data_IF_768032764020
#
_entry.id   IF_768032764020
#
_cell.length_a   1.000
_cell.length_b   1.000
_cell.length_c   1.000
_cell.angle_alpha   90.00
_cell.angle_beta   90.00
_cell.angle_gamma   90.00
#
_symmetry.space_group_name_H-M   'P 1'
#
loop_
_entity.id
_entity.type
_entity.pdbx_description
1 polymer ?
#
# COMPACT_ATOMS: atom_id res chain seq x y z
N UNK A 1 28.38 10.52 9.16
CA UNK A 1 27.00 10.50 8.49
C UNK A 1 27.93 11.12 7.20
N UNK A 2 28.14 9.74 5.89
CA UNK A 2 28.94 10.48 4.27
C UNK A 2 28.59 11.72 3.90
N UNK A 3 28.74 12.74 3.65
CA UNK A 3 28.37 13.62 2.68
C UNK A 3 27.71 13.63 1.79
N UNK A 4 26.24 13.19 1.52
CA UNK A 4 25.35 12.70 0.19
C UNK A 4 25.72 14.08 -0.60
N UNK A 5 26.57 14.01 -1.61
CA UNK A 5 26.29 14.99 -2.48
C UNK A 5 25.87 14.62 -3.42
N UNK A 6 24.93 14.70 -4.49
CA UNK A 6 23.76 14.72 -5.28
C UNK A 6 22.79 13.84 -4.95
N UNK A 7 21.60 14.54 -4.98
CA UNK A 7 19.59 14.32 -5.27
C UNK A 7 19.64 15.53 -5.80
N UNK A 8 17.75 15.69 -6.04
CA UNK A 8 17.36 16.60 -6.58
C UNK A 8 16.21 16.71 -6.06
N UNK A 9 15.44 17.62 -5.50
CA UNK A 9 14.42 18.72 -4.80
C UNK A 9 13.68 19.06 -5.60
N UNK A 10 12.00 19.20 -5.79
CA UNK A 10 11.33 19.91 -6.41
C UNK A 10 10.31 20.38 -5.00
N UNK A 11 9.99 21.73 -5.67
CA UNK A 11 9.01 22.63 -4.87
C UNK A 11 7.59 22.31 -5.51
N UNK A 12 6.42 22.23 -5.33
CA UNK A 12 5.08 22.34 -5.99
C UNK A 12 4.53 23.93 -5.33
N UNK A 13 4.82 24.47 -4.53
CA UNK A 13 4.11 25.45 -3.88
C UNK A 13 4.71 26.94 -4.28
N UNK A 14 3.72 28.06 -3.06
CA UNK A 14 5.02 29.09 -3.25
C UNK A 14 5.49 28.99 -1.63
N UNK A 15 6.82 29.35 -1.69
CA UNK A 15 7.47 29.22 -0.86
C UNK A 15 8.21 30.61 -0.40
N UNK A 16 7.54 30.99 1.09
CA UNK A 16 8.22 32.44 1.31
C UNK A 16 9.40 32.27 1.80
N UNK A 17 10.07 32.50 1.96
CA UNK A 17 12.27 32.77 2.12
C UNK A 17 12.22 34.25 3.18
N UNK A 18 12.85 34.10 3.82
CA UNK A 18 13.82 35.10 4.37
C UNK A 18 15.18 35.46 3.88
N UNK A 19 15.91 36.69 3.15
CA UNK A 19 17.05 37.00 3.56
C UNK A 19 17.60 36.68 4.54
N UNK A 20 17.17 36.92 5.49
CA UNK A 20 17.62 37.07 7.01
C UNK A 20 17.98 35.56 7.63
N UNK A 21 18.99 35.26 7.30
CA UNK A 21 19.51 34.02 8.36
C UNK A 21 19.07 33.70 9.28
N UNK A 22 19.08 34.38 10.53
CA UNK A 22 18.62 34.32 11.53
C UNK A 22 17.03 34.18 11.99
N UNK A 23 15.91 34.85 11.14
CA UNK A 23 14.90 34.99 11.12
C UNK A 23 14.66 33.18 10.70
N UNK A 24 15.07 32.71 9.30
CA UNK A 24 14.96 31.26 8.83
C UNK A 24 15.34 30.15 9.80
N UNK A 25 16.65 30.74 10.78
CA UNK A 25 17.24 29.68 11.74
C UNK A 25 16.29 29.56 13.14
N UNK A 26 15.46 30.66 13.19
CA UNK A 26 14.50 30.73 14.79
C UNK A 26 13.35 29.72 14.49
N UNK A 27 12.53 29.70 12.72
CA UNK A 27 11.86 29.49 12.75
C UNK A 27 11.92 27.97 12.73
N UNK A 28 12.85 27.67 11.54
CA UNK A 28 13.37 26.23 11.99
C UNK A 28 13.46 25.68 13.87
N UNK A 29 14.25 26.50 14.10
CA UNK A 29 14.50 25.91 15.48
C UNK A 29 13.11 25.46 16.43
N UNK A 30 11.92 26.69 16.46
CA UNK A 30 10.89 27.04 16.60
C UNK A 30 9.70 25.20 16.87
N UNK A 31 10.34 24.93 15.15
CA UNK A 31 8.93 23.89 14.90
C UNK A 31 9.55 22.40 15.66
N UNK A 32 11.36 22.37 15.41
CA UNK A 32 11.87 21.25 16.30
C UNK A 32 11.71 21.00 17.61
N UNK A 33 11.87 22.59 18.44
CA UNK A 33 11.45 22.13 19.87
C UNK A 33 9.58 21.79 20.31
N UNK A 34 9.02 22.40 19.69
CA UNK A 34 7.76 21.16 19.59
C UNK A 34 7.33 19.94 19.94
N UNK A 35 8.29 20.04 18.66
CA UNK A 35 7.60 18.08 18.65
C UNK A 35 8.54 17.20 19.09
N UNK A 36 9.32 16.51 19.85
CA UNK A 36 10.50 16.22 19.75
C UNK A 36 10.33 14.67 18.90
N UNK A 37 9.68 14.58 17.89
CA UNK A 37 10.15 13.57 16.34
C UNK A 37 10.49 14.11 15.05
N UNK A 38 10.39 16.17 15.37
CA UNK A 38 10.84 16.34 14.12
C UNK A 38 12.06 17.21 14.37
N UNK A 39 12.68 17.22 12.72
CA UNK A 39 14.01 17.27 13.12
C UNK A 39 13.72 19.00 11.96
N UNK A 40 14.67 19.98 12.31
CA UNK A 40 14.61 21.37 11.95
C UNK A 40 15.24 21.21 10.47
N UNK A 41 14.63 21.82 9.70
CA UNK A 41 15.88 21.78 8.10
C UNK A 41 15.42 23.31 7.81
N UNK A 42 16.85 23.97 7.30
CA UNK A 42 17.09 25.15 6.95
C UNK A 42 17.75 24.63 6.10
N UNK A 43 16.71 25.39 4.63
CA UNK A 43 16.90 25.54 3.01
C UNK A 43 18.18 26.50 3.34
N UNK A 44 19.46 26.43 2.75
CA UNK A 44 20.30 27.82 1.96
C UNK A 44 19.94 27.47 0.34
N UNK A 45 19.50 28.45 -0.61
CA UNK A 45 19.25 28.66 -1.63
C UNK A 45 20.12 29.03 -2.22
N UNK A 46 21.04 29.00 -3.10
CA UNK A 46 21.79 30.10 -3.84
C UNK A 46 20.97 29.94 -5.63
N UNK A 47 20.94 31.16 -5.75
CA UNK A 47 20.33 31.94 -7.12
C UNK A 47 21.00 32.26 -7.95
N UNK A 48 21.40 31.79 -9.23
CA UNK A 48 22.10 32.41 -9.97
C UNK A 48 21.17 33.26 -10.48
N UNK A 49 21.63 34.76 -10.79
CA UNK A 49 20.47 35.29 -12.15
C UNK A 49 20.31 35.11 -13.03
N UNK A 50 21.37 34.73 -13.64
CA UNK A 50 21.65 34.03 -14.89
C UNK A 50 21.14 33.02 -15.44
N UNK A 51 20.65 32.46 -14.51
CA UNK A 51 19.48 31.35 -14.71
C UNK A 51 17.67 31.69 -14.49
N UNK A 52 17.89 32.91 -13.89
CA UNK A 52 16.41 33.47 -13.66
C UNK A 52 16.42 34.14 -14.76
N UNK A 53 16.94 34.87 -15.07
CA UNK A 53 16.61 35.77 -16.65
C UNK A 53 16.39 34.83 -17.94
N UNK A 54 17.15 33.49 -17.74
CA UNK A 54 16.74 33.04 -18.63
C UNK A 54 15.67 31.59 -18.72
N UNK A 55 15.34 31.12 -17.17
CA UNK A 55 14.41 30.08 -16.91
C UNK A 55 12.90 31.14 -17.20
N UNK A 56 12.97 32.02 -16.94
CA UNK A 56 11.48 32.75 -16.57
C UNK A 56 10.83 32.34 -15.35
N UNK A 57 11.78 32.09 -14.53
CA UNK A 57 11.25 32.23 -12.83
C UNK A 57 10.52 33.22 -12.44
N UNK A 58 9.52 33.64 -11.82
CA UNK A 58 9.17 34.98 -11.13
C UNK A 58 9.48 34.77 -10.20
N UNK A 59 10.58 35.51 -9.33
CA UNK A 59 10.54 36.05 -8.38
C UNK A 59 9.43 37.00 -7.82
N UNK A 60 8.82 37.41 -6.70
CA UNK A 60 8.44 38.78 -6.30
C UNK A 60 8.34 39.00 -4.75
N UNK A 61 9.67 40.07 -4.76
CA UNK A 61 9.89 40.91 -3.35
C UNK A 61 8.58 40.61 -2.63
N UNK A 62 7.74 40.31 -1.39
CA UNK A 62 6.83 40.40 -0.82
C UNK A 62 7.28 40.93 0.38
N UNK A 63 8.88 41.68 0.60
CA UNK A 63 8.49 42.49 2.17
C UNK A 63 7.30 43.41 2.38
N UNK A 64 6.31 44.08 1.56
CA UNK A 64 5.85 44.71 2.21
C UNK A 64 4.01 44.11 2.27
N UNK A 65 3.95 42.84 2.11
CA UNK A 65 2.80 42.10 2.23
C UNK A 65 3.04 40.81 2.84
N UNK A 66 4.30 40.60 3.51
CA UNK A 66 4.76 39.45 4.44
C UNK A 66 4.33 39.57 5.95
N UNK A 67 4.62 38.45 6.24
CA UNK A 67 4.28 38.01 7.63
C UNK A 67 4.97 39.09 8.58
N UNK A 68 5.99 39.50 8.27
CA UNK A 68 7.22 40.95 8.62
C UNK A 68 7.15 41.90 8.56
N UNK A 69 5.85 42.46 7.57
CA UNK A 69 5.83 43.32 6.58
C UNK A 69 6.54 44.73 7.21
N UNK A 70 7.45 45.02 5.41
CA UNK A 70 8.58 46.25 6.22
C UNK A 70 9.95 45.89 6.83
N UNK A 71 9.77 44.98 7.85
CA UNK A 71 10.87 44.55 8.84
C UNK A 71 12.06 43.54 8.20
N UNK A 72 11.70 43.25 6.88
CA UNK A 72 12.03 41.71 6.31
C UNK A 72 12.08 41.65 4.75
N UNK A 73 13.09 41.44 4.04
CA UNK A 73 13.10 41.32 2.76
C UNK A 73 12.82 39.50 2.75
N UNK A 74 11.14 39.71 2.58
CA UNK A 74 10.84 38.29 1.66
C UNK A 74 10.51 38.05 0.88
N UNK A 75 10.64 36.72 0.33
CA UNK A 75 11.05 36.34 -1.32
C UNK A 75 10.15 35.77 -1.35
N UNK A 76 9.18 35.66 -2.61
CA UNK A 76 8.03 34.63 -2.90
C UNK A 76 8.33 34.15 -4.49
N UNK A 77 8.67 33.20 -4.58
CA UNK A 77 8.99 32.20 -5.77
C UNK A 77 7.80 31.56 -5.84
N UNK A 78 7.50 31.68 -7.46
CA UNK A 78 6.36 30.51 -7.81
C UNK A 78 6.68 29.12 -9.19
N UNK A 79 6.24 28.47 -9.21
CA UNK A 79 5.80 27.21 -9.81
C UNK A 79 7.88 26.08 -9.92
N UNK A 80 7.18 24.95 -10.23
CA UNK A 80 8.07 23.69 -10.12
C UNK A 80 9.44 23.80 -10.37
N UNK A 81 10.66 24.75 -9.28
CA UNK A 81 11.58 24.97 -9.35
C UNK A 81 12.67 24.07 -9.03
N UNK A 82 13.43 23.17 -9.38
CA UNK A 82 14.20 21.85 -8.84
C UNK A 82 15.31 22.32 -8.48
N UNK A 83 16.01 22.34 -7.35
CA UNK A 83 16.92 22.49 -6.92
C UNK A 83 18.04 21.30 -6.66
N UNK A 84 18.68 21.10 -7.19
CA UNK A 84 20.34 20.55 -6.81
C UNK A 84 20.87 20.48 -4.87
N UNK A 85 20.72 19.26 -4.54
CA UNK A 85 21.18 19.15 -3.19
C UNK A 85 22.28 19.12 -3.38
N UNK A 86 23.23 20.22 -2.74
CA UNK A 86 24.90 20.56 -2.50
C UNK A 86 25.19 19.70 -1.42
N UNK A 87 25.52 19.92 -0.21
CA UNK A 87 25.87 19.61 0.91
C UNK A 87 24.65 19.61 2.07
N UNK A 88 24.79 18.84 3.59
CA UNK A 88 23.78 18.52 4.36
C UNK A 88 24.95 18.25 5.25
N UNK A 89 24.92 19.23 6.28
CA UNK A 89 25.37 19.60 7.63
C UNK A 89 24.47 19.87 8.89
N UNK A 90 25.05 18.88 9.51
CA UNK A 90 23.96 19.23 11.00
C UNK A 90 24.75 20.31 11.68
N UNK A 91 23.64 21.42 11.91
CA UNK A 91 24.38 22.59 12.94
C UNK A 91 24.38 22.59 14.12
N UNK A 92 25.37 21.92 15.02
CA UNK A 92 25.71 22.06 16.56
C UNK A 92 25.42 23.40 16.87
N UNK A 93 24.46 23.46 17.53
CA UNK A 93 24.53 24.35 18.70
C UNK A 93 23.73 24.58 20.04
N UNK A 94 24.03 25.14 20.82
CA UNK A 94 23.88 24.97 22.59
C UNK A 94 22.75 24.75 23.57
N UNK A 95 21.59 24.26 22.42
CA UNK A 95 20.22 23.68 23.04
C UNK A 95 19.85 23.01 22.01
N UNK A 96 20.04 22.18 21.00
CA UNK A 96 19.77 21.25 20.32
C UNK A 96 20.58 20.48 19.61
N UNK A 97 20.89 19.48 19.06
CA UNK A 97 21.74 18.66 17.78
C UNK A 97 20.45 18.42 16.59
N UNK A 98 19.52 19.09 16.24
CA UNK A 98 18.35 18.45 15.62
C UNK A 98 18.40 19.77 14.74
N UNK A 99 19.18 20.35 14.60
CA UNK A 99 19.06 21.45 13.26
C UNK A 99 19.94 21.12 11.95
N UNK A 100 19.30 21.11 10.92
CA UNK A 100 19.96 20.25 9.90
C UNK A 100 20.22 21.67 8.66
N UNK A 101 21.66 22.24 8.05
CA UNK A 101 21.62 22.92 6.85
C UNK A 101 21.67 22.29 5.64
N UNK A 102 20.80 22.45 4.67
CA UNK A 102 20.59 21.72 3.51
C UNK A 102 21.15 22.95 1.99
N UNK A 103 22.41 22.86 1.70
CA UNK A 103 22.40 23.93 0.79
C UNK A 103 21.76 23.11 -0.50
N UNK A 104 21.34 23.84 -1.04
CA UNK A 104 20.72 24.16 -2.96
C UNK A 104 21.03 24.55 -3.33
N UNK A 105 21.38 24.38 -4.62
CA UNK A 105 21.46 25.50 -5.85
C UNK A 105 20.44 25.11 -7.27
N UNK A 106 20.13 26.14 -7.33
CA UNK A 106 19.08 26.05 -8.32
C UNK A 106 19.65 25.65 -9.56
N UNK A 107 18.68 24.67 -10.35
CA UNK A 107 19.27 23.96 -11.58
C UNK A 107 18.79 24.80 -12.60
N UNK A 108 19.60 25.31 -13.78
CA UNK A 108 18.83 25.70 -14.59
C UNK A 108 18.66 24.97 -16.18
N UNK A 109 17.86 25.53 -16.82
CA UNK A 109 17.16 24.87 -17.88
C UNK A 109 17.74 24.59 -19.09
N UNK A 110 19.00 23.88 -18.91
CA UNK A 110 19.99 23.45 -19.85
C UNK A 110 20.10 22.23 -19.56
N UNK A 111 20.09 21.60 -18.59
CA UNK A 111 19.80 19.76 -18.90
C UNK A 111 18.88 19.51 -19.52
N UNK A 112 19.07 18.93 -20.39
CA UNK A 112 18.08 18.25 -21.25
C UNK A 112 17.53 16.89 -20.12
N UNK A 113 18.11 15.93 -19.61
CA UNK A 113 17.26 15.13 -19.18
C UNK A 113 16.40 15.42 -17.84
N UNK A 114 17.13 16.20 -17.12
CA UNK A 114 16.40 16.77 -16.29
C UNK A 114 14.58 17.57 -16.63
N UNK A 115 14.91 18.00 -18.07
CA UNK A 115 14.05 18.93 -18.52
C UNK A 115 13.51 17.74 -19.45
N UNK A 116 13.27 16.82 -19.89
CA UNK A 116 12.54 15.36 -19.53
C UNK A 116 11.96 15.23 -19.15
N UNK A 117 12.66 14.93 -17.50
CA UNK A 117 12.03 14.48 -16.52
C UNK A 117 10.84 15.15 -15.73
N UNK A 118 11.45 16.46 -16.22
CA UNK A 118 10.37 17.86 -15.73
C UNK A 118 9.23 18.17 -16.48
N UNK A 119 9.77 17.71 -17.65
CA UNK A 119 8.79 17.84 -18.92
C UNK A 119 7.58 16.71 -18.81
N UNK A 120 8.03 15.34 -18.34
CA UNK A 120 6.69 14.37 -18.24
C UNK A 120 6.20 14.74 -16.57
N UNK A 121 6.98 14.58 -15.77
CA UNK A 121 6.18 15.33 -14.40
C UNK A 121 5.33 16.66 -14.48
N UNK A 122 5.54 17.69 -15.50
CA UNK A 122 5.08 18.73 -16.02
C UNK A 122 4.25 18.21 -16.22
N UNK A 123 3.70 16.95 -17.59
CA UNK A 123 3.03 16.79 -18.24
C UNK A 123 1.99 16.12 -17.39
N UNK A 124 2.35 15.51 -16.39
CA UNK A 124 1.70 14.76 -15.01
C UNK A 124 0.68 15.39 -14.46
N UNK A 125 1.72 17.01 -13.80
CA UNK A 125 1.04 17.69 -13.50
C UNK A 125 0.08 18.99 -14.20
N UNK A 126 0.26 18.96 -15.35
CA UNK A 126 -0.18 20.34 -16.37
C UNK A 126 -1.69 20.35 -16.66
N UNK A 127 -1.87 21.50 -15.74
CA UNK A 127 -3.17 22.04 -15.53
C UNK A 127 -4.35 22.33 -16.69
N UNK A 128 -3.87 21.62 -18.13
CA UNK A 128 -4.76 21.66 -19.15
C UNK A 128 -6.09 20.47 -18.96
N UNK A 129 -5.89 19.95 -17.77
CA UNK A 129 -6.95 19.23 -17.07
C UNK A 129 -6.85 19.04 -15.94
N UNK A 130 -7.77 20.12 -14.81
CA UNK A 130 -7.18 19.80 -13.47
C UNK A 130 -7.83 18.56 -12.49
N UNK A 131 -8.62 17.41 -13.66
CA UNK A 131 -8.78 16.04 -13.41
C UNK A 131 -8.38 15.62 -13.62
N UNK A 132 -6.93 15.28 -14.10
CA UNK A 132 -6.13 14.52 -14.20
C UNK A 132 -5.21 14.25 -12.77
N UNK A 133 -4.84 15.34 -12.18
CA UNK A 133 -4.13 15.49 -10.84
C UNK A 133 -5.40 14.84 -9.76
N UNK A 134 -6.78 15.10 -9.71
CA UNK A 134 -7.19 14.84 -8.88
C UNK A 134 -7.86 13.49 -8.91
N UNK A 135 -7.85 12.93 -10.20
CA UNK A 135 -7.74 11.60 -10.31
C UNK A 135 -6.83 10.55 -10.02
N UNK A 136 -5.69 11.20 -10.04
CA UNK A 136 -4.15 10.34 -9.35
C UNK A 136 -4.42 10.59 -8.01
N UNK A 137 -4.53 12.03 -7.87
CA UNK A 137 -5.08 11.55 -5.84
C UNK A 137 -5.50 10.52 -5.24
N UNK A 138 -6.81 11.25 -5.96
CA UNK A 138 -8.21 9.76 -5.42
C UNK A 138 -7.71 8.18 -5.46
N UNK A 139 -6.58 8.49 -6.74
CA UNK A 139 -5.77 6.82 -7.33
C UNK A 139 -5.12 6.69 -5.86
N UNK A 140 -4.22 7.19 -5.21
CA UNK A 140 -3.27 6.80 -4.47
C UNK A 140 -3.98 7.29 -3.16
N UNK A 141 -4.88 8.01 -2.99
CA UNK A 141 -5.54 7.60 -1.82
C UNK A 141 -6.61 6.20 -1.53
N UNK A 142 -6.81 5.51 -2.33
CA UNK A 142 -7.25 4.27 -2.38
C UNK A 142 -5.82 3.12 -1.70
N UNK A 143 -5.09 3.26 -2.69
CA UNK A 143 -3.60 2.66 -2.43
C UNK A 143 -2.97 3.25 -0.54
N UNK A 144 -2.98 4.01 -0.02
CA UNK A 144 -2.87 4.37 0.88
C UNK A 144 -3.84 4.22 1.94
N UNK A 145 -4.94 3.62 1.69
CA UNK A 145 -6.12 2.70 2.68
C UNK A 145 -7.05 4.32 3.11
N UNK A 146 -7.22 4.86 2.39
CA UNK A 146 -8.30 6.15 2.19
C UNK A 146 -9.12 6.21 1.60
N UNK A 147 -9.87 5.32 1.14
CA UNK A 147 -11.33 5.03 0.40
C UNK A 147 -12.46 6.02 0.31
N UNK A 148 -12.72 6.58 1.64
CA UNK A 148 -13.88 7.26 1.95
C UNK A 148 -13.19 8.72 1.14
N UNK A 149 -11.84 9.20 1.45
CA UNK A 149 -11.42 10.41 1.00
C UNK A 149 -11.82 10.27 -1.10
N UNK A 150 -11.47 8.79 -1.48
CA UNK A 150 -11.07 8.72 -2.90
C UNK A 150 -12.34 8.68 -3.27
N UNK A 151 -13.44 8.33 -2.79
CA UNK A 151 -14.68 7.83 -2.97
C UNK A 151 -15.08 9.75 -2.83
N UNK A 152 -14.72 10.65 -2.34
CA UNK A 152 -15.35 12.05 -2.43
C UNK A 152 -14.91 12.71 -4.17
N UNK A 153 -13.73 12.59 -4.28
CA UNK A 153 -12.62 13.40 -5.19
C UNK A 153 -13.46 12.31 -6.49
N UNK A 154 -13.91 11.18 -6.55
CA UNK A 154 -14.38 10.31 -7.73
C UNK A 154 -15.49 10.47 -7.97
N UNK A 155 -16.13 11.14 -7.00
CA UNK A 155 -17.61 11.78 -7.23
C UNK A 155 -17.83 13.19 -7.80
N UNK A 156 -16.85 13.93 -7.53
CA UNK A 156 -16.34 15.47 -8.38
C UNK A 156 -16.00 14.77 -9.54
N UNK A 157 -14.75 14.51 -9.96
CA UNK A 157 -14.65 14.05 -11.02
C UNK A 157 -16.12 13.68 -12.06
N UNK A 158 -16.96 12.57 -11.30
CA UNK A 158 -17.65 11.97 -12.63
C UNK A 158 -18.81 13.13 -12.77
N UNK A 159 -19.05 14.04 -11.50
CA UNK A 159 -19.78 15.66 -12.24
C UNK A 159 -19.03 16.24 -12.86
N UNK A 160 -18.02 16.57 -13.43
CA UNK A 160 -17.30 17.17 -13.91
C UNK A 160 -16.59 16.29 -15.28
N UNK A 161 -16.96 14.83 -15.65
CA UNK A 161 -16.63 15.08 -16.64
C UNK A 161 -17.06 14.66 -17.64
N UNK A 162 -16.32 14.96 -18.99
CA UNK A 162 -16.59 15.76 -20.18
C UNK A 162 -16.67 14.89 -21.53
N UNK A 163 -16.35 12.85 -21.23
CA UNK A 163 -16.51 12.37 -21.93
C UNK A 163 -17.45 10.51 -21.34
N UNK A 164 -17.21 10.09 -22.22
CA UNK A 164 -18.29 8.74 -21.69
C UNK A 164 -16.74 7.60 -21.07
N UNK A 165 -15.65 7.97 -21.89
CA UNK A 165 -14.37 7.17 -21.54
C UNK A 165 -14.04 7.73 -20.09
N UNK A 166 -14.38 9.37 -19.81
CA UNK A 166 -14.24 9.57 -18.22
C UNK A 166 -15.07 9.37 -17.69
N UNK A 167 -16.22 9.19 -17.84
CA UNK A 167 -17.28 8.78 -16.91
C UNK A 167 -17.44 7.25 -16.60
N UNK A 168 -17.07 6.68 -17.64
CA UNK A 168 -16.72 5.23 -17.49
C UNK A 168 -15.61 4.60 -16.45
N UNK A 169 -14.60 5.40 -16.21
CA UNK A 169 -12.98 5.20 -15.86
C UNK A 169 -13.00 5.49 -14.23
N UNK A 170 -14.06 6.86 -14.40
CA UNK A 170 -14.44 7.34 -12.84
C UNK A 170 -15.69 6.22 -12.25
N UNK A 171 -16.51 5.72 -12.97
CA UNK A 171 -17.37 4.96 -12.18
C UNK A 171 -16.76 3.52 -11.85
N UNK A 172 -16.04 3.11 -12.45
CA UNK A 172 -15.14 1.89 -12.14
C UNK A 172 -13.87 1.97 -11.28
N UNK A 173 -13.75 3.35 -11.09
CA UNK A 173 -12.85 3.12 -9.89
C UNK A 173 -13.90 3.97 -8.54
N UNK A 174 -14.67 4.59 -8.31
CA UNK A 174 -15.93 4.49 -7.52
C UNK A 174 -16.67 3.51 -6.91
N UNK A 175 -16.33 2.23 -8.06
CA UNK A 175 -16.63 0.94 -7.55
C UNK A 175 -15.69 0.67 -6.70
N UNK A 176 -14.61 0.78 -7.22
CA UNK A 176 -13.52 0.02 -6.04
C UNK A 176 -13.53 0.68 -4.82
N UNK A 177 -13.74 1.74 -4.87
CA UNK A 177 -13.50 3.37 -3.06
C UNK A 177 -14.90 2.73 -2.69
N UNK A 178 -15.51 2.19 -3.20
CA UNK A 178 -17.62 1.65 -2.83
C UNK A 178 -17.15 0.20 -2.08
N UNK A 179 -16.38 -0.69 -2.42
CA UNK A 179 -16.05 -2.14 -2.01
C UNK A 179 -15.02 -1.50 -1.00
N UNK A 180 -13.92 -1.25 -1.04
CA UNK A 180 -13.29 -0.92 -0.21
C UNK A 180 -13.66 -0.49 1.34
N UNK A 181 -14.82 0.08 1.09
CA UNK A 181 -16.14 0.59 2.23
C UNK A 181 -16.69 -0.24 2.46
N UNK A 182 -16.92 -1.41 1.92
CA UNK A 182 -18.36 -2.51 2.35
C UNK A 182 -19.44 -1.90 1.95
N UNK A 183 -19.45 -0.60 1.03
CA UNK A 183 -20.52 -0.28 0.55
C UNK A 183 -21.03 -0.96 -0.48
N UNK A 184 -21.13 -2.49 -0.72
CA UNK A 184 -21.33 -3.55 -1.90
C UNK A 184 -22.41 -3.12 -2.93
N UNK A 185 -23.54 -2.97 -2.86
CA UNK A 185 -24.65 -2.29 -3.46
C UNK A 185 -24.29 -1.32 -4.52
N UNK A 186 -23.39 -0.03 -3.92
CA UNK A 186 -22.95 1.11 -4.73
C UNK A 186 -21.61 0.66 -5.21
N UNK A 187 -20.84 0.18 -5.26
CA UNK A 187 -19.80 -0.58 -6.02
C UNK A 187 -20.59 -1.18 -7.07
N UNK A 188 -21.14 -1.89 -7.20
CA UNK A 188 -21.89 -2.84 -7.80
C UNK A 188 -22.70 -1.87 -8.65
N UNK A 189 -23.57 -1.13 -8.38
CA UNK A 189 -24.29 -0.01 -9.12
C UNK A 189 -23.04 0.62 -9.89
N UNK A 190 -21.74 1.30 -9.16
CA UNK A 190 -20.66 2.20 -10.04
C UNK A 190 -20.02 1.21 -11.13
N UNK A 191 -19.81 -0.14 -11.03
CA UNK A 191 -19.29 -1.21 -11.66
C UNK A 191 -20.10 -1.12 -13.13
N UNK A 192 -21.40 -1.41 -12.69
CA UNK A 192 -22.42 -1.51 -13.81
C UNK A 192 -22.82 -0.60 -14.82
N UNK A 193 -22.65 0.71 -14.49
CA UNK A 193 -22.53 2.05 -14.60
C UNK A 193 -21.58 2.50 -15.58
N UNK A 194 -20.06 2.03 -15.80
CA UNK A 194 -18.91 1.68 -16.31
C UNK A 194 -18.42 0.84 -17.68
N UNK A 195 -19.88 -0.46 -16.90
CA UNK A 195 -20.05 -1.51 -18.10
C UNK A 195 -20.40 -0.86 -19.17
N UNK A 196 -21.79 -0.59 -18.45
CA UNK A 196 -23.04 -0.15 -19.82
C UNK A 196 -22.34 1.11 -20.80
N UNK A 197 -21.85 2.05 -19.90
CA UNK A 197 -21.25 3.41 -21.14
C UNK A 197 -19.98 2.61 -21.72
N UNK A 198 -19.01 1.19 -21.51
CA UNK A 198 -18.15 0.91 -22.12
C UNK A 198 -18.65 -0.18 -23.25
N UNK A 199 -19.87 -0.81 -22.97
CA UNK A 199 -20.46 -1.73 -24.08
C UNK A 199 -20.99 -1.00 -25.23
N UNK A 200 -21.71 0.62 -24.98
CA UNK A 200 -21.53 1.72 -26.33
C UNK A 200 -20.27 1.90 -26.78
N UNK A 201 -19.58 2.17 -26.18
CA UNK A 201 -18.19 2.76 -26.99
C UNK A 201 -17.45 1.66 -27.88
N UNK A 202 -17.07 1.04 -26.96
CA UNK A 202 -15.84 -0.16 -27.25
C UNK A 202 -16.37 -1.55 -28.30
N UNK A 203 -15.50 -2.06 -28.78
CA UNK A 203 -15.48 -3.45 -29.24
C UNK A 203 -15.92 -4.42 -28.01
N UNK A 204 -17.21 -5.23 -28.70
CA UNK A 204 -17.46 -6.36 -27.13
C UNK A 204 -15.35 -7.39 -26.77
N UNK A 205 -14.42 -7.45 -27.59
CA UNK A 205 -13.85 -8.26 -26.75
C UNK A 205 -12.56 -7.05 -26.33
N UNK A 206 -13.03 -5.77 -26.32
CA UNK A 206 -12.28 -4.52 -25.66
C UNK A 206 -11.42 -5.17 -24.16
N UNK A 207 -10.51 -4.76 -23.99
CA UNK A 207 -9.77 -4.75 -22.36
C UNK A 207 -10.56 -4.23 -21.02
N UNK A 208 -11.38 -2.86 -21.44
CA UNK A 208 -12.13 -2.60 -20.55
C UNK A 208 -13.16 -2.87 -20.31
N UNK A 209 -13.80 -3.54 -21.00
CA UNK A 209 -14.83 -4.30 -20.68
C UNK A 209 -14.70 -5.23 -19.42
N UNK A 210 -13.51 -6.42 -20.26
CA UNK A 210 -13.23 -7.26 -19.23
C UNK A 210 -12.59 -6.45 -17.89
N UNK A 211 -11.88 -5.62 -17.71
CA UNK A 211 -11.60 -5.07 -15.98
C UNK A 211 -13.28 -4.26 -15.39
N UNK A 212 -14.31 -4.40 -16.17
CA UNK A 212 -15.12 -4.08 -15.68
C UNK A 212 -16.24 -5.32 -15.32
N UNK A 213 -16.01 -6.38 -15.94
CA UNK A 213 -16.37 -7.78 -15.58
C UNK A 213 -15.60 -7.94 -14.29
N UNK A 214 -14.47 -8.05 -13.91
CA UNK A 214 -13.81 -8.17 -13.11
C UNK A 214 -13.87 -7.68 -11.70
N UNK A 215 -14.06 -6.27 -12.25
CA UNK A 215 -14.56 -5.44 -10.83
C UNK A 215 -16.37 -5.62 -10.27
N UNK A 216 -16.89 -6.01 -11.19
CA UNK A 216 -18.23 -6.83 -10.69
C UNK A 216 -17.96 -7.89 -9.88
N UNK A 217 -17.18 -9.04 -10.61
CA UNK A 217 -16.81 -9.75 -10.24
C UNK A 217 -16.61 -10.31 -8.63
N UNK A 218 -15.51 -9.17 -7.97
CA UNK A 218 -15.16 -8.66 -7.04
C UNK A 218 -15.83 -8.40 -5.83
N UNK A 219 -16.50 -7.54 -6.22
CA UNK A 219 -17.79 -7.30 -5.37
C UNK A 219 -18.40 -8.18 -4.80
N UNK A 220 -19.27 -9.25 -5.72
CA UNK A 220 -19.57 -10.33 -5.78
C UNK A 220 -19.37 -11.29 -5.08
N UNK A 221 -17.77 -11.62 -4.92
CA UNK A 221 -17.10 -12.73 -4.11
C UNK A 221 -17.20 -11.77 -3.16
N UNK A 222 -16.81 -10.68 -2.47
CA UNK A 222 -16.55 -9.93 -1.29
C UNK A 222 -17.96 -10.02 -0.49
N UNK A 223 -19.46 -10.16 -1.26
CA UNK A 223 -20.52 -10.34 -0.87
C UNK A 223 -20.76 -12.20 -0.26
N UNK A 224 -20.07 -12.63 -1.16
CA UNK A 224 -20.24 -14.06 -0.67
C UNK A 224 -21.40 -14.81 -1.49
N UNK A 225 -21.54 -14.11 -2.59
CA UNK A 225 -22.61 -14.60 -3.94
C UNK A 225 -21.27 -15.06 -5.09
N UNK A 226 -20.95 -16.28 -4.43
CA UNK A 226 -20.03 -17.07 -5.40
C UNK A 226 -19.92 -17.31 -7.32
N UNK A 227 -21.53 -17.75 -7.48
CA UNK A 227 -21.70 -18.16 -8.74
C UNK A 227 -21.42 -16.83 -9.40
N UNK A 228 -22.54 -15.69 -8.97
CA UNK A 228 -22.26 -14.68 -9.70
C UNK A 228 -20.59 -13.84 -10.16
N UNK A 229 -19.93 -13.86 -9.02
CA UNK A 229 -18.67 -13.67 -9.13
C UNK A 229 -18.16 -14.45 -10.12
N UNK A 230 -18.01 -16.15 -10.04
CA UNK A 230 -17.33 -16.47 -11.22
C UNK A 230 -17.97 -16.34 -12.15
N UNK A 231 -19.26 -16.11 -12.48
CA UNK A 231 -20.26 -15.66 -14.22
C UNK A 231 -19.48 -14.38 -15.08
N UNK A 232 -19.00 -13.43 -13.31
CA UNK A 232 -18.28 -12.21 -14.06
C UNK A 232 -16.66 -12.63 -14.45
N UNK A 233 -16.38 -13.09 -13.94
CA UNK A 233 -14.75 -13.44 -13.81
C UNK A 233 -14.57 -14.25 -15.03
N UNK A 234 -15.22 -15.41 -15.45
CA UNK A 234 -15.40 -16.20 -16.40
C UNK A 234 -15.29 -15.06 -17.63
N UNK A 235 -16.31 -14.15 -17.66
CA UNK A 235 -16.93 -13.43 -18.84
C UNK A 235 -15.12 -12.54 -19.03
N UNK A 236 -14.52 -11.75 -17.87
CA UNK A 236 -13.05 -11.49 -18.20
C UNK A 236 -12.63 -12.16 -18.32
N UNK A 237 -12.19 -13.76 -18.30
CA UNK A 237 -11.27 -14.37 -18.81
C UNK A 237 -11.52 -14.63 -20.69
N UNK A 238 -12.47 -14.79 -20.89
CA UNK A 238 -12.99 -14.84 -21.77
C UNK A 238 -12.47 -13.52 -23.01
N UNK A 239 -13.25 -12.39 -22.48
CA UNK A 239 -12.64 -11.02 -23.19
C UNK A 239 -10.75 -11.01 -23.31
N UNK A 240 -10.29 -11.43 -22.18
CA UNK A 240 -8.58 -11.20 -22.16
C UNK A 240 -8.35 -12.05 -23.10
N UNK A 241 -8.83 -13.54 -23.34
CA UNK A 241 -8.25 -14.76 -23.55
C UNK A 241 -8.03 -14.36 -25.00
N UNK A 242 -8.90 -13.02 -26.03
CA UNK A 242 -8.72 -12.66 -27.05
C UNK A 242 -8.02 -11.09 -27.55
N UNK A 243 -7.98 -10.36 -26.09
CA UNK A 243 -7.75 -9.71 -26.47
C UNK A 243 -5.94 -9.53 -25.83
N UNK A 244 -5.38 -10.23 -25.77
CA UNK A 244 -4.07 -10.40 -24.77
C UNK A 244 -3.38 -11.74 -25.30
N UNK A 245 -1.88 -11.93 -25.36
CA UNK A 245 -1.48 -13.10 -25.36
C UNK A 245 -1.33 -13.68 -24.29
N UNK A 246 -1.33 -15.56 -24.46
CA UNK A 246 -1.44 -16.02 -23.65
C UNK A 246 -0.68 -16.30 -22.26
N UNK A 247 0.45 -15.43 -22.20
CA UNK A 247 0.92 -15.07 -21.51
C UNK A 247 1.19 -14.11 -20.63
N UNK A 248 0.12 -13.18 -20.75
CA UNK A 248 0.01 -11.69 -20.32
C UNK A 248 -0.72 -12.40 -18.78
N UNK A 249 -0.04 -10.90 -17.71
CA UNK A 249 -0.02 -11.45 -16.36
C UNK A 249 -1.68 -10.88 -16.32
N UNK A 250 -2.48 -10.56 -16.72
CA UNK A 250 -3.83 -10.27 -16.91
C UNK A 250 -4.63 -11.57 -16.51
N UNK A 251 -4.08 -12.26 -17.63
CA UNK A 251 -4.88 -13.98 -17.68
C UNK A 251 -4.56 -14.95 -16.15
N UNK A 252 -3.31 -14.38 -15.71
CA UNK A 252 -3.60 -15.08 -14.67
C UNK A 252 -3.74 -14.13 -13.52
N UNK A 253 -4.20 -13.06 -13.53
CA UNK A 253 -4.69 -12.58 -12.42
C UNK A 253 -6.35 -12.84 -12.45
N UNK A 254 -6.62 -12.96 -13.96
CA UNK A 254 -8.60 -13.61 -13.79
C UNK A 254 -8.30 -14.96 -13.47
N UNK A 255 -6.94 -15.75 -13.80
CA UNK A 255 -7.39 -17.04 -13.12
C UNK A 255 -7.20 -17.46 -11.60
N UNK A 256 -6.30 -16.85 -11.02
CA UNK A 256 -6.59 -16.51 -9.35
C UNK A 256 -7.60 -15.94 -8.55
N UNK A 257 -7.96 -14.92 -9.35
CA UNK A 257 -9.68 -14.92 -8.70
C UNK A 257 -10.71 -15.47 -9.01
N UNK A 258 -10.81 -16.81 -9.82
CA UNK A 258 -11.55 -17.92 -10.47
C UNK A 258 -11.24 -18.86 -8.88
N UNK A 259 -9.47 -19.12 -9.01
CA UNK A 259 -9.40 -20.20 -7.70
C UNK A 259 -9.72 -19.40 -6.86
N UNK A 260 -9.64 -18.16 -6.13
CA UNK A 260 -9.98 -17.67 -5.16
C UNK A 260 -11.40 -18.05 -4.75
N UNK A 261 -12.25 -17.80 -5.86
CA UNK A 261 -13.41 -18.28 -5.16
C UNK A 261 -13.89 -19.72 -5.10
N UNK A 262 -13.50 -20.46 -6.03
CA UNK A 262 -13.39 -21.10 -5.78
C UNK A 262 -13.11 -22.33 -4.35
N UNK A 263 -11.61 -21.98 -3.77
CA UNK A 263 -11.35 -22.38 -2.59
C UNK A 263 -12.13 -21.30 -1.84
N UNK A 264 -13.40 -20.28 -1.43
CA UNK A 264 -14.57 -19.88 -0.69
C UNK A 264 -15.12 -20.90 -0.39
N UNK A 265 -15.85 -21.96 -1.88
CA UNK A 265 -16.87 -22.67 -2.26
C UNK A 265 -16.10 -23.83 -1.48
N UNK A 266 -15.45 -24.32 -1.32
CA UNK A 266 -14.92 -26.00 -0.55
C UNK A 266 -14.28 -26.35 -2.04
N UNK A 267 -14.72 -25.91 -3.61
CA UNK A 267 -14.32 -26.80 -4.26
C UNK A 267 -12.51 -26.73 -4.80
N UNK A 268 -12.41 -27.19 -4.15
CA UNK A 268 -10.62 -27.40 -3.92
C UNK A 268 -9.89 -28.09 -4.97
N UNK A 269 -10.36 -28.71 -5.94
CA UNK A 269 -9.95 -28.89 -6.65
C UNK A 269 -9.78 -27.73 -8.66
N UNK A 270 -11.10 -27.60 -7.85
CA UNK A 270 -11.16 -26.44 -9.44
C UNK A 270 -10.48 -25.51 -9.24
N UNK A 271 -10.18 -24.70 -7.79
CA UNK A 271 -9.48 -23.92 -7.25
C UNK A 271 -7.54 -24.19 -7.59
N UNK A 272 -7.39 -25.47 -6.87
CA UNK A 272 -5.85 -25.57 -7.39
C UNK A 272 -5.53 -25.75 -9.29
N UNK A 273 -6.52 -26.05 -9.54
CA UNK A 273 -6.10 -25.78 -11.30
C UNK A 273 -6.06 -24.92 -11.85
N UNK A 274 -6.95 -23.55 -11.22
CA UNK A 274 -6.88 -22.28 -11.66
C UNK A 274 -5.73 -21.31 -10.96
N UNK A 275 -5.49 -22.02 -9.73
CA UNK A 275 -4.08 -21.31 -9.28
C UNK A 275 -3.05 -21.38 -9.72
N UNK A 276 -2.53 -22.97 -10.35
CA UNK A 276 -1.54 -23.48 -11.17
C UNK A 276 -1.66 -23.51 -12.22
N UNK A 277 -2.74 -23.16 -12.99
CA UNK A 277 -3.00 -22.40 -14.39
C UNK A 277 -2.38 -20.55 -14.32
N UNK A 278 -2.62 -19.86 -13.23
CA UNK A 278 -2.09 -18.63 -12.83
C UNK A 278 -1.16 -18.88 -13.21
N UNK A 279 -0.11 -19.74 -12.48
CA UNK A 279 1.18 -19.89 -11.39
C UNK A 279 1.86 -20.29 -12.98
N UNK A 280 1.99 -20.59 -13.56
CA UNK A 280 2.16 -21.44 -15.10
C UNK A 280 2.31 -19.71 -15.65
N UNK A 281 1.62 -18.94 -15.81
CA UNK A 281 1.38 -17.74 -16.94
C UNK A 281 2.23 -16.78 -16.24
N UNK A 282 2.23 -16.73 -15.19
CA UNK A 282 3.34 -15.81 -14.08
C UNK A 282 4.87 -16.69 -14.23
N UNK A 283 4.93 -18.04 -14.21
CA UNK A 283 6.17 -18.50 -14.31
C UNK A 283 6.86 -18.14 -15.65
N UNK A 284 6.04 -17.87 -16.67
CA UNK A 284 6.29 -17.33 -18.37
C UNK A 284 6.91 -15.92 -17.99
N UNK A 285 6.03 -15.34 -17.48
CA UNK A 285 6.40 -13.94 -17.99
C UNK A 285 6.86 -13.11 -16.91
N UNK A 286 7.51 -13.65 -15.75
CA UNK A 286 7.80 -13.25 -14.73
C UNK A 286 9.44 -13.86 -14.23
N UNK A 287 10.08 -12.83 -13.65
CA UNK A 287 11.72 -13.45 -13.31
C UNK A 287 11.57 -14.33 -12.53
N UNK A 288 12.15 -15.20 -12.35
CA UNK A 288 12.10 -16.31 -11.01
C UNK A 288 12.02 -16.07 -9.49
N UNK A 289 12.58 -15.00 -8.96
CA UNK A 289 12.16 -14.38 -7.31
C UNK A 289 10.95 -13.37 -7.65
N UNK A 290 10.30 -12.59 -8.66
CA UNK A 290 9.32 -12.30 -8.26
C UNK A 290 7.73 -12.49 -7.09
N UNK A 291 7.66 -11.37 -7.10
CA UNK A 291 6.82 -11.51 -5.55
C UNK A 291 5.43 -12.17 -6.33
N UNK A 292 4.92 -11.96 -7.22
CA UNK A 292 3.64 -12.67 -7.77
C UNK A 292 3.93 -14.13 -7.76
N UNK A 293 5.13 -14.63 -8.13
CA UNK A 293 5.29 -16.12 -7.90
C UNK A 293 4.85 -16.65 -6.68
N UNK A 294 5.65 -15.79 -5.92
CA UNK A 294 5.62 -16.11 -3.74
C UNK A 294 3.76 -16.21 -3.75
N UNK A 295 3.31 -15.04 -4.47
CA UNK A 295 2.11 -15.14 -4.01
C UNK A 295 0.97 -16.60 -4.78
N UNK A 296 1.27 -16.71 -6.20
CA UNK A 296 0.92 -17.65 -6.19
C UNK A 296 1.07 -19.31 -5.71
N UNK A 297 2.18 -19.79 -5.13
CA UNK A 297 3.08 -20.75 -4.43
C UNK A 297 1.87 -20.66 -2.71
N UNK A 298 1.94 -18.85 -2.94
CA UNK A 298 0.88 -19.36 -1.04
C UNK A 298 -0.49 -19.97 -1.29
N UNK A 299 -1.28 -19.48 -2.46
CA UNK A 299 -2.30 -19.75 -2.77
C UNK A 299 -2.58 -21.08 -3.10
N UNK A 300 -1.64 -21.52 -4.04
CA UNK A 300 -1.32 -23.48 -4.00
C UNK A 300 -1.49 -24.24 -2.66
N UNK A 301 -0.20 -23.36 -1.84
CA UNK A 301 -0.42 -23.55 -0.40
C UNK A 301 -1.38 -23.99 0.46
N UNK A 302 -2.39 -22.89 0.35
CA UNK A 302 -3.66 -22.64 1.14
C UNK A 302 -5.18 -23.74 0.95
N UNK A 303 -4.77 -23.95 -0.76
CA UNK A 303 -5.39 -24.88 -1.05
C UNK A 303 -4.98 -26.35 -0.09
N UNK A 304 -3.94 -26.96 -0.51
CA UNK A 304 -3.71 -27.76 0.07
C UNK A 304 -3.65 -27.85 1.54
N UNK A 305 -3.34 -26.62 2.15
CA UNK A 305 -3.67 -27.07 3.52
C UNK A 305 -5.32 -26.75 3.95
N UNK A 306 -6.19 -26.50 3.58
CA UNK A 306 -7.62 -26.78 3.26
C UNK A 306 -8.06 -28.20 3.08
N UNK A 307 -6.89 -28.90 2.14
CA UNK A 307 -7.22 -29.81 1.80
C UNK A 307 -6.57 -31.72 2.54
N UNK A 308 -5.98 -30.46 3.99
CA UNK A 308 -5.63 -31.60 4.65
C UNK A 308 -4.19 -32.12 4.30
N UNK A 309 -3.72 -32.39 3.01
CA UNK A 309 -2.46 -32.12 2.45
C UNK A 309 -1.41 -31.43 2.96
N UNK A 310 -1.19 -31.56 3.84
CA UNK A 310 -0.37 -30.37 4.57
C UNK A 310 1.55 -30.45 4.15
N UNK A 311 2.07 -31.95 3.92
CA UNK A 311 3.09 -32.30 3.03
C UNK A 311 3.37 -31.10 1.80
N UNK A 312 1.95 -30.77 1.09
CA UNK A 312 2.61 -30.56 0.09
C UNK A 312 2.00 -28.94 0.33
N UNK A 313 1.17 -28.65 1.51
CA UNK A 313 1.10 -27.06 1.39
C UNK A 313 2.80 -26.59 2.14
N UNK A 314 3.13 -27.07 2.77
CA UNK A 314 4.20 -26.38 3.36
C UNK A 314 5.61 -26.38 2.39
N UNK A 315 5.77 -27.70 1.46
CA UNK A 315 6.81 -26.95 0.35
C UNK A 315 5.84 -25.92 -0.40
N UNK A 316 4.76 -25.96 -0.79
CA UNK A 316 4.58 -24.42 -1.10
C UNK A 316 4.60 -23.17 -0.85
N UNK A 317 4.29 -23.12 0.69
CA UNK A 317 4.80 -22.36 1.53
C UNK A 317 6.08 -22.08 1.72
N UNK A 318 7.02 -22.83 1.92
CA UNK A 318 8.66 -22.49 1.76
C UNK A 318 9.37 -21.97 0.33
N UNK A 319 8.39 -21.91 -0.52
CA UNK A 319 8.82 -21.65 -2.04
C UNK A 319 8.50 -20.82 -1.86
N UNK A 320 7.11 -20.30 -1.33
CA UNK A 320 6.77 -18.76 -1.17
C UNK A 320 7.78 -18.01 -0.60
N UNK A 321 8.11 -18.76 0.78
CA UNK A 321 9.05 -17.71 1.89
C UNK A 321 10.44 -17.78 1.14
N UNK A 322 11.16 -18.66 0.93
CA UNK A 322 12.21 -18.49 -0.29
C UNK A 322 12.24 -17.35 -1.23
N UNK A 323 10.96 -17.15 -1.87
CA UNK A 323 11.30 -16.18 -2.73
C UNK A 323 11.01 -14.91 -2.63
N UNK A 324 10.10 -14.74 -1.01
CA UNK A 324 10.13 -13.40 -0.27
C UNK A 324 10.98 -12.97 0.55
N UNK A 325 12.61 -14.23 1.13
CA UNK A 325 13.68 -13.67 1.71
C UNK A 325 14.53 -13.02 0.55
N UNK A 326 14.30 -13.30 -0.47
CA UNK A 326 15.59 -12.62 -1.75
C UNK A 326 14.56 -11.23 -2.19
N UNK A 327 13.38 -10.92 -2.23
CA UNK A 327 12.76 -9.93 -2.53
C UNK A 327 12.23 -8.80 -1.56
N UNK A 328 12.58 -9.16 -0.15
CA UNK A 328 11.79 -8.06 0.67
C UNK A 328 13.00 -7.94 1.92
N UNK A 329 12.93 -7.14 2.47
CA UNK A 329 13.88 -6.84 3.66
C UNK A 329 13.76 -7.84 4.99
N UNK A 330 14.59 -8.19 5.55
CA UNK A 330 14.75 -9.35 6.34
C UNK A 330 13.60 -9.14 7.39
N UNK A 331 12.81 -8.11 8.16
CA UNK A 331 11.96 -7.89 9.03
C UNK A 331 10.42 -7.31 8.05
N UNK A 332 10.49 -7.56 7.00
CA UNK A 332 9.27 -7.24 6.13
C UNK A 332 7.70 -7.94 7.16
N UNK A 333 6.63 -7.73 6.93
CA UNK A 333 5.14 -8.55 7.64
C UNK A 333 4.72 -9.14 6.66
N UNK A 334 5.32 -9.25 4.93
CA UNK A 334 5.41 -10.57 4.91
C UNK A 334 5.68 -11.70 4.76
N UNK A 335 7.17 -11.47 5.29
CA UNK A 335 7.90 -12.70 5.85
C UNK A 335 7.27 -13.40 7.04
N UNK A 336 6.99 -12.46 7.82
CA UNK A 336 5.62 -13.11 9.39
C UNK A 336 4.90 -13.61 8.90
N UNK A 337 3.58 -12.95 8.05
CA UNK A 337 2.76 -13.81 7.26
C UNK A 337 3.11 -15.20 6.66
N UNK A 338 4.33 -15.32 6.31
CA UNK A 338 4.44 -17.09 5.81
C UNK A 338 5.12 -17.52 6.73
N UNK A 339 5.64 -17.32 8.13
CA UNK A 339 6.05 -18.00 9.09
C UNK A 339 4.70 -18.40 9.85
N UNK A 340 3.82 -17.91 10.20
CA UNK A 340 2.59 -18.25 10.38
C UNK A 340 2.12 -18.69 9.97
N UNK A 341 1.85 -19.04 8.32
CA UNK A 341 1.11 -19.96 7.66
C UNK A 341 1.71 -21.45 8.02
N UNK A 342 2.93 -21.27 7.93
CA UNK A 342 3.90 -22.27 8.01
C UNK A 342 4.35 -23.02 9.73
N UNK A 343 3.62 -22.02 10.04
CA UNK A 343 3.20 -22.14 11.96
C UNK A 343 1.88 -23.26 12.05
N UNK A 344 1.14 -22.43 11.57
CA UNK A 344 -0.53 -23.37 11.38
C UNK A 344 -0.44 -24.71 10.68
N UNK A 345 0.48 -24.80 9.66
CA UNK A 345 0.20 -26.30 9.07
C UNK A 345 0.97 -27.20 9.84
N UNK A 346 2.43 -26.83 10.58
CA UNK A 346 2.96 -27.44 11.62
C UNK A 346 1.92 -28.07 12.87
N UNK A 347 1.45 -27.21 13.37
CA UNK A 347 0.11 -27.00 14.26
C UNK A 347 -0.98 -27.84 14.29
N UNK A 348 -1.31 -27.92 13.39
CA UNK A 348 -2.29 -29.23 12.17
C UNK A 348 -1.83 -30.15 12.12
N UNK A 349 -0.51 -31.10 11.96
CA UNK A 349 0.18 -31.63 11.79
C UNK A 349 0.58 -32.23 13.60
N UNK A 350 0.39 -31.50 14.70
CA UNK A 350 1.06 -32.37 15.66
C UNK A 350 2.27 -31.62 16.39
N UNK A 351 2.46 -30.98 15.47
CA UNK A 351 4.06 -30.94 15.42
C UNK A 351 4.42 -29.62 16.33
N UNK A 352 4.33 -29.59 17.25
CA UNK A 352 4.05 -28.29 18.02
C UNK A 352 5.21 -27.42 18.30
N UNK A 353 6.28 -28.07 18.07
CA UNK A 353 7.79 -27.71 18.68
C UNK A 353 8.20 -27.07 17.02
N UNK A 354 8.26 -27.49 15.56
CA UNK A 354 8.09 -26.70 14.86
C UNK A 354 6.78 -25.47 14.03
N UNK A 355 5.74 -25.70 14.70
CA UNK A 355 4.92 -24.82 14.99
C UNK A 355 4.59 -23.55 16.06
N UNK A 356 5.72 -23.59 17.14
CA UNK A 356 6.24 -22.39 17.87
C UNK A 356 7.13 -21.86 17.54
N UNK A 357 8.33 -22.73 17.07
CA UNK A 357 9.54 -21.84 16.29
C UNK A 357 8.86 -20.94 14.87
N UNK A 358 8.09 -21.49 14.11
CA UNK A 358 7.47 -20.51 13.14
C UNK A 358 6.65 -19.33 13.81
N UNK A 359 5.82 -19.44 14.59
CA UNK A 359 5.02 -18.32 14.80
C UNK A 359 6.13 -17.66 16.17
N UNK A 360 7.17 -17.59 17.01
CA UNK A 360 7.65 -17.08 17.49
C UNK A 360 8.72 -16.21 16.14
N UNK A 361 9.21 -16.83 15.41
CA UNK A 361 9.82 -15.69 14.22
C UNK A 361 8.63 -14.82 13.19
N UNK A 362 7.46 -15.04 13.48
CA UNK A 362 6.42 -14.69 13.04
C UNK A 362 6.06 -13.52 13.76
N UNK A 363 6.09 -13.82 15.10
CA UNK A 363 6.12 -12.94 16.48
C UNK A 363 7.54 -11.23 16.47
N UNK A 364 8.62 -12.18 16.52
CA UNK A 364 9.51 -11.16 16.24
C UNK A 364 9.69 -10.31 15.12
N UNK A 365 9.41 -10.47 14.14
CA UNK A 365 8.99 -9.47 12.83
C UNK A 365 7.83 -8.85 12.85
N UNK A 366 7.15 -9.18 13.35
CA UNK A 366 5.57 -8.09 13.86
C UNK A 366 6.29 -7.22 14.51
N UNK A 367 6.76 -7.66 16.07
CA UNK A 367 7.12 -6.59 16.91
C UNK A 367 8.05 -5.75 16.77
N UNK A 368 8.84 -6.19 15.55
CA UNK A 368 9.76 -4.96 15.09
C UNK A 368 9.12 -3.96 13.69
N UNK A 369 7.59 -4.53 13.07
CA UNK A 369 7.77 -3.37 12.17
C UNK A 369 6.30 -2.82 12.31
N UNK A 370 5.22 -3.44 13.72
CA UNK A 370 4.27 -2.91 13.83
C UNK A 370 4.33 -2.43 15.01
N UNK A 371 3.20 -1.33 15.61
CA UNK A 371 3.43 -1.21 17.48
C UNK A 371 3.04 -2.11 17.93
N UNK A 372 3.48 -1.75 19.59
CA UNK A 372 2.90 -2.82 20.60
C UNK A 372 1.81 -3.50 20.71
N UNK A 373 0.30 -2.69 20.09
CA UNK A 373 -0.70 -3.00 20.87
C UNK A 373 -1.47 -3.56 19.44
N UNK A 374 -0.93 -3.64 18.49
CA UNK A 374 -1.51 -3.84 17.00
C UNK A 374 -2.08 -5.40 17.02
N UNK A 375 -3.05 -5.13 16.41
CA UNK A 375 -4.14 -6.75 16.56
C UNK A 375 -3.23 -7.96 15.72
N UNK A 376 -2.11 -7.80 15.01
CA UNK A 376 -1.30 -8.70 14.43
C UNK A 376 -0.61 -9.53 15.47
N UNK A 377 -0.19 -8.74 16.55
CA UNK A 377 0.61 -9.24 17.74
C UNK A 377 -0.78 -10.06 18.20
N UNK A 378 -1.43 -9.88 18.90
CA UNK A 378 -2.72 -10.70 19.41
C UNK A 378 -2.87 -11.79 18.81
N UNK A 379 -2.93 -12.12 17.64
CA UNK A 379 -2.86 -13.25 16.54
C UNK A 379 -2.12 -14.09 16.91
N UNK A 380 -0.79 -13.31 16.82
CA UNK A 380 0.41 -14.18 17.21
C UNK A 380 0.93 -14.59 18.73
N UNK A 381 0.39 -14.38 19.80
CA UNK A 381 0.39 -14.60 21.30
C UNK A 381 -0.82 -15.40 21.38
N UNK A 382 -1.85 -15.60 20.49
CA UNK A 382 -3.10 -16.48 20.95
C UNK A 382 -2.31 -17.57 20.10
N UNK A 383 -1.57 -17.51 19.03
CA UNK A 383 -1.71 -18.85 17.69
C UNK A 383 -0.72 -19.68 19.15
N UNK A 384 0.82 -18.96 19.22
CA UNK A 384 1.19 -19.61 20.67
C UNK A 384 0.78 -19.92 21.56
N UNK A 385 0.23 -19.18 22.42
CA UNK A 385 -0.63 -20.18 23.50
C UNK A 385 -1.84 -20.93 23.30
N UNK A 386 -2.58 -21.17 22.23
CA UNK A 386 -3.37 -22.21 21.80
C UNK A 386 -1.97 -23.68 21.37
N UNK A 387 -0.67 -23.38 21.08
CA UNK A 387 0.41 -24.40 20.77
C UNK A 387 0.38 -25.06 22.13
N UNK A 388 0.93 -23.71 22.82
CA UNK A 388 1.15 -24.59 24.36
C UNK A 388 -0.33 -25.52 25.17
N UNK A 389 -1.33 -24.97 25.17
CA UNK A 389 -2.58 -25.73 25.56
C UNK A 389 -2.82 -26.62 24.70
N UNK A 390 -2.46 -27.07 24.37
CA UNK A 390 -2.33 -28.13 22.75
C UNK A 390 -1.14 -29.20 23.22
N UNK A 391 -0.30 -28.97 24.25
CA UNK A 391 0.68 -29.51 24.41
C UNK A 391 0.84 -29.87 26.07
N UNK A 392 0.01 -29.46 27.17
CA UNK A 392 -0.56 -29.39 28.12
C UNK A 392 0.13 -28.77 29.03
N UNK A 393 0.74 -27.34 28.50
CA UNK A 393 1.76 -26.80 29.16
C UNK A 393 1.13 -25.07 29.66
N UNK A 394 -0.20 -25.98 30.36
CA UNK A 394 -1.00 -24.61 30.57
C UNK A 394 -0.80 -23.55 31.18
N UNK A 395 0.21 -23.43 32.08
CA UNK A 395 0.61 -22.13 32.80
C UNK A 395 1.27 -20.92 31.78
N UNK A 396 2.13 -21.90 30.51
CA UNK A 396 2.58 -20.64 29.91
C UNK A 396 1.49 -20.70 28.98
N UNK A 397 0.59 -21.58 28.37
CA UNK A 397 -0.46 -21.22 27.15
C UNK A 397 -1.39 -19.71 27.89
N UNK A 398 -1.81 -20.09 29.09
CA UNK A 398 -2.27 -18.73 30.23
C UNK A 398 -1.69 -17.22 29.58
N UNK A 399 -0.45 -17.33 30.08
CA UNK A 399 0.49 -15.87 29.92
C UNK A 399 0.37 -15.68 28.25
N UNK A 400 0.77 -15.96 27.50
CA UNK A 400 0.38 -15.62 26.13
C UNK A 400 -1.55 -15.47 25.58
N UNK A 401 -1.92 -15.81 25.89
CA UNK A 401 -3.40 -15.98 25.93
C UNK A 401 -4.12 -15.06 26.60
N UNK A 402 -3.53 -14.28 27.34
CA UNK A 402 -3.65 -13.51 28.41
C UNK A 402 -2.77 -11.76 27.72
N UNK A 403 -2.10 -11.96 27.39
CA UNK A 403 -0.91 -11.22 26.30
C UNK A 403 -2.05 -10.89 25.22
N UNK A 404 -2.55 -11.79 24.70
CA UNK A 404 -3.34 -11.81 23.14
C UNK A 404 -4.44 -10.92 23.77
N UNK A 405 -5.37 -11.08 24.67
CA UNK A 405 -6.59 -10.53 25.02
C UNK A 405 -6.34 -9.26 25.41
N UNK A 406 -5.13 -8.88 25.87
CA UNK A 406 -4.84 -7.65 26.58
C UNK A 406 -4.91 -6.64 25.56
N UNK A 407 -4.14 -7.24 24.15
CA UNK A 407 -4.30 -6.34 22.73
C UNK A 407 -5.05 -6.07 22.33
N UNK A 408 -6.20 -7.31 22.10
CA UNK A 408 -7.68 -7.46 21.96
C UNK A 408 -8.12 -5.95 22.42
N UNK A 409 -8.45 -6.28 23.96
CA UNK A 409 -9.08 -4.83 24.25
C UNK A 409 -8.73 -3.83 24.30
N UNK A 410 -7.35 -3.48 24.42
CA UNK A 410 -6.86 -2.26 24.01
C UNK A 410 -7.18 -1.59 22.52
N UNK A 411 -7.25 -2.21 21.89
CA UNK A 411 -7.45 -1.64 20.42
C UNK A 411 -8.61 -2.10 19.51
N UNK A 412 -9.84 -2.78 20.04
CA UNK A 412 -10.45 -3.46 19.43
C UNK A 412 -12.38 -2.85 19.72
N UNK A 413 -13.00 -2.69 19.99
CA UNK A 413 -14.48 -2.44 20.18
C UNK A 413 -14.56 -3.04 21.31
N UNK A 414 -15.21 -2.58 22.48
CA UNK A 414 -15.77 -4.22 23.17
C UNK A 414 -16.57 -5.11 23.19
N UNK A 415 -17.08 -4.91 21.70
CA UNK A 415 -17.96 -6.02 21.51
C UNK A 415 -17.05 -6.75 20.39
N UNK A 416 -16.40 -6.58 19.85
CA UNK A 416 -15.59 -7.43 18.77
C UNK A 416 -15.32 -8.93 19.23
N UNK A 417 -15.45 -9.56 18.05
CA UNK A 417 -15.64 -11.15 18.51
C UNK A 417 -13.94 -11.82 18.75
N UNK A 418 -13.18 -11.24 18.36
CA UNK A 418 -11.58 -11.87 19.20
C UNK A 418 -11.70 -11.28 20.45
N UNK A 419 -11.93 -10.50 20.93
CA UNK A 419 -12.29 -10.20 23.04
C UNK A 419 -13.06 -11.24 23.34
N UNK A 420 -14.02 -11.74 23.03
CA UNK A 420 -14.86 -12.63 23.24
C UNK A 420 -13.90 -14.45 23.16
N UNK A 421 -12.94 -14.30 22.03
CA UNK A 421 -12.77 -15.52 21.82
C UNK A 421 -11.10 -15.60 22.78
N UNK A 422 -10.73 -14.67 22.65
CA UNK A 422 -9.25 -14.56 23.34
C UNK A 422 -9.70 -14.83 24.92
N UNK A 423 -11.01 -14.27 25.47
CA UNK A 423 -11.56 -14.56 26.94
C UNK A 423 -11.99 -16.24 27.36
N UNK A 424 -12.49 -16.60 25.79
CA UNK A 424 -12.74 -18.08 25.78
C UNK A 424 -12.09 -18.84 25.60
N UNK A 425 -10.67 -18.26 25.24
CA UNK A 425 -9.43 -19.69 25.10
C UNK A 425 -8.78 -19.17 26.79
N UNK A 426 -8.70 -18.43 27.04
CA UNK A 426 -8.16 -18.19 28.65
C UNK A 426 -9.18 -19.00 29.38
N UNK A 427 -10.46 -18.97 29.22
CA UNK A 427 -11.14 -19.91 30.19
C UNK A 427 -11.25 -21.13 30.06
N UNK A 428 -10.94 -21.36 28.83
CA UNK A 428 -11.01 -23.03 28.50
C UNK A 428 -9.34 -23.32 28.98
N UNK A 429 -8.71 -22.87 29.23
CA UNK A 429 -7.14 -23.27 29.64
C UNK A 429 -7.14 -23.24 31.23
N UNK A 430 -8.22 -22.28 31.97
CA UNK A 430 -7.96 -22.23 33.35
C UNK A 430 -8.84 -23.75 33.81
N UNK A 431 -9.79 -24.00 32.87
CA UNK A 431 -10.65 -25.43 33.48
C UNK A 431 -9.51 -26.47 33.52
N UNK A 432 -8.25 -26.06 32.74
CA UNK A 432 -7.39 -27.60 32.42
C UNK A 432 -6.58 -27.50 33.67
N UNK A 433 -6.07 -26.46 34.39
CA UNK A 433 -4.78 -26.19 35.32
C UNK A 433 -6.12 -26.66 36.28
#
# INVERSE_FOLDING_TARGET
>A
MKQTKGGLMSFNNFLSTSENHQVSVKFAREGASKNPSMIGILFIMTIDPDVCTKSKIPFADVSQVGFFEGQEAEILFTTHTIFRIDTIQQIHDDHTDRLWKVHLTLVGNDNHELNTLTAHVRNDVNLKAPIRGWSQLAFILLKVGEPAKAKKLYKILLQKASSDKERSDYNQKLGWAYNDMGEYSKALSSHKQSLEIRKIALPPNHPDLASSYNGIGLVYDNMGEYSNALSSYERSLEIWKIALPPNHPDLAGSYNNIGMVYNNMGEYSKALSSYERSHEIRKIALPPNHPDLAGSYNNIGLVYDNMGEYSKALSSYERSLEIKKIALPPNHPDLAKSYNNIGVVYDNMGEYSKALSSYERSLEIRKIALPPNHPLLASSYNNIGLVYNNMGEYSKALSFLEKAHEIDRETLPPNHPHIAQSKRNIEGVKKKM
#
